data_IF_239973116894
#
_entry.id   IF_239973116894
#
_cell.length_a   1.000
_cell.length_b   1.000
_cell.length_c   1.000
_cell.angle_alpha   90.00
_cell.angle_beta   90.00
_cell.angle_gamma   90.00
#
_symmetry.space_group_name_H-M   'P 1'
#
loop_
_entity.id
_entity.type
_entity.pdbx_description
1 polymer ?
#
# COMPACT_ATOMS: atom_id res chain seq x y z
N UNK A 1 4.50 17.84 3.24
CA UNK A 1 2.88 17.17 2.85
C UNK A 1 2.16 16.82 3.36
N UNK A 2 2.51 16.57 5.36
CA UNK A 2 1.93 15.80 6.23
C UNK A 2 0.42 17.28 6.69
N UNK A 3 1.13 18.84 6.22
CA UNK A 3 0.55 19.68 7.04
C UNK A 3 -0.87 19.89 6.00
N UNK A 4 -0.41 19.51 4.82
CA UNK A 4 -1.99 19.61 3.72
C UNK A 4 -2.78 19.08 4.28
N UNK A 5 -2.66 17.57 4.18
CA UNK A 5 -3.63 16.58 4.32
C UNK A 5 -3.93 16.66 6.03
N UNK A 6 -3.50 17.13 6.68
CA UNK A 6 -4.05 17.87 7.94
C UNK A 6 -5.02 19.19 7.94
N UNK A 7 -4.94 19.67 7.07
CA UNK A 7 -5.94 20.79 6.92
C UNK A 7 -6.89 20.46 6.13
N UNK A 8 -6.68 19.66 5.15
CA UNK A 8 -8.22 18.73 4.13
C UNK A 8 -8.90 17.77 5.19
N UNK A 9 -8.30 17.47 5.98
CA UNK A 9 -9.12 16.18 6.98
C UNK A 9 -8.61 15.09 6.98
N UNK A 10 -7.36 14.73 5.86
CA UNK A 10 -7.18 13.56 5.45
C UNK A 10 -6.80 12.85 6.14
N UNK A 11 -6.65 12.51 7.67
CA UNK A 11 -6.04 12.29 9.13
C UNK A 11 -5.09 10.62 8.70
N UNK A 12 -5.57 9.81 7.99
CA UNK A 12 -4.61 8.69 7.63
C UNK A 12 -3.43 9.00 7.00
N UNK A 13 -3.74 9.71 5.60
CA UNK A 13 -2.93 10.05 4.44
C UNK A 13 -1.84 10.79 5.15
N UNK A 14 -2.21 11.93 6.51
CA UNK A 14 -1.46 12.51 7.13
C UNK A 14 -0.51 11.48 8.14
N UNK A 15 -0.95 10.81 8.10
CA UNK A 15 -0.60 9.58 9.49
C UNK A 15 0.66 8.87 8.16
N UNK A 16 0.55 8.75 7.19
CA UNK A 16 1.33 7.95 6.80
C UNK A 16 2.51 8.89 5.96
N UNK A 17 2.38 9.95 5.79
CA UNK A 17 3.38 11.09 5.85
C UNK A 17 4.46 11.15 6.84
N UNK A 18 4.05 11.46 8.43
CA UNK A 18 4.21 11.66 9.60
C UNK A 18 5.11 10.59 9.36
N UNK A 19 4.86 9.17 9.83
CA UNK A 19 5.38 7.63 9.85
C UNK A 19 6.84 7.56 8.91
N UNK A 20 6.72 8.09 7.94
CA UNK A 20 8.12 8.12 7.33
C UNK A 20 9.52 8.47 7.78
N UNK A 21 8.87 9.56 9.13
CA UNK A 21 10.22 9.99 9.89
C UNK A 21 9.70 9.85 11.52
N UNK A 22 9.09 8.62 11.76
CA UNK A 22 8.09 8.38 13.16
C UNK A 22 8.92 9.06 14.68
N UNK A 23 10.44 9.16 14.65
CA UNK A 23 11.14 9.91 15.51
C UNK A 23 11.36 10.92 15.90
N UNK A 24 11.10 11.75 14.52
CA UNK A 24 11.68 13.50 14.90
C UNK A 24 10.24 13.85 15.19
N UNK A 25 10.96 15.22 16.13
CA UNK A 25 10.08 15.72 16.37
C UNK A 25 9.09 16.91 16.02
N UNK A 26 8.57 16.76 14.88
CA UNK A 26 7.48 17.28 14.44
C UNK A 26 6.53 16.43 13.89
N UNK A 27 7.05 15.36 13.33
CA UNK A 27 6.39 13.89 13.12
C UNK A 27 5.77 13.32 14.61
N UNK A 28 6.10 13.30 15.60
CA UNK A 28 5.98 13.51 17.48
C UNK A 28 4.72 14.56 17.75
N UNK A 29 5.28 15.71 17.58
CA UNK A 29 4.07 16.82 17.72
C UNK A 29 3.02 16.19 16.82
N UNK A 30 3.07 16.27 15.35
CA UNK A 30 1.94 16.59 14.27
C UNK A 30 1.26 15.16 14.43
N UNK A 31 1.36 13.86 14.93
CA UNK A 31 0.98 12.65 15.34
C UNK A 31 -0.02 12.89 16.29
N UNK A 32 0.83 13.36 17.49
CA UNK A 32 0.11 13.92 18.71
C UNK A 32 -1.43 14.70 18.65
N UNK A 33 -1.54 15.56 17.45
CA UNK A 33 -2.02 16.61 17.19
C UNK A 33 -3.72 15.83 16.45
N UNK A 34 -3.11 15.04 16.04
CA UNK A 34 -4.29 14.49 14.66
C UNK A 34 -4.61 13.25 15.54
N UNK A 35 -3.98 13.00 17.15
CA UNK A 35 -4.59 11.25 17.91
C UNK A 35 -6.11 11.43 17.51
N UNK A 36 -6.63 12.01 18.29
CA UNK A 36 -8.11 11.76 18.41
C UNK A 36 -8.86 12.42 17.04
N UNK A 37 -8.58 12.74 16.15
CA UNK A 37 -9.75 12.93 15.10
C UNK A 37 -9.12 11.56 14.11
N UNK A 38 -8.14 10.78 14.33
CA UNK A 38 -8.17 9.61 13.80
C UNK A 38 -8.58 8.50 14.59
N UNK A 39 -8.67 8.79 16.08
CA UNK A 39 -9.48 7.83 16.88
C UNK A 39 -10.96 8.11 16.69
N UNK A 40 -11.07 8.94 15.84
CA UNK A 40 -13.07 9.04 15.90
C UNK A 40 -13.30 9.50 14.23
N UNK A 41 -12.66 8.84 13.60
CA UNK A 41 -12.92 7.70 12.21
C UNK A 41 -13.81 6.89 12.24
N UNK A 42 -14.61 6.60 11.00
CA UNK A 42 -15.38 4.88 11.38
C UNK A 42 -14.20 4.31 11.30
N UNK A 43 -15.05 3.08 11.47
CA UNK A 43 -13.97 1.68 11.72
C UNK A 43 -13.72 1.53 10.58
N UNK A 44 -13.06 0.84 9.68
CA UNK A 44 -13.10 0.29 8.52
C UNK A 44 -13.68 -0.76 7.81
N UNK A 45 -13.96 -0.65 6.65
CA UNK A 45 -15.39 -1.98 6.32
C UNK A 45 -14.12 -2.82 6.14
N UNK A 46 -13.39 -3.91 7.00
CA UNK A 46 -13.07 -4.54 6.80
C UNK A 46 -11.56 -4.43 5.87
N UNK A 47 -10.98 -5.40 5.51
CA UNK A 47 -9.89 -5.20 4.35
C UNK A 47 -9.94 -4.05 3.53
N UNK A 48 -11.47 -3.48 2.46
CA UNK A 48 -11.51 -2.93 1.98
C UNK A 48 -11.19 -1.62 2.28
N UNK A 49 -10.53 -0.89 1.37
CA UNK A 49 -9.64 0.23 1.43
C UNK A 49 -8.51 0.61 0.75
N UNK A 50 -7.65 1.89 0.56
CA UNK A 50 -6.69 1.85 0.12
C UNK A 50 -5.03 2.01 1.10
N UNK A 51 -4.38 1.53 0.37
CA UNK A 51 -2.88 1.37 1.09
C UNK A 51 -1.21 1.74 0.51
N UNK A 52 -0.73 2.58 1.70
CA UNK A 52 0.17 3.40 0.87
C UNK A 52 1.69 2.82 1.47
N UNK A 53 2.86 2.44 0.44
CA UNK A 53 3.88 2.20 1.19
C UNK A 53 4.93 3.15 0.61
N UNK A 54 5.70 3.81 1.01
CA UNK A 54 6.71 5.13 0.27
C UNK A 54 7.33 4.60 -1.00
N UNK A 55 7.86 5.31 -2.21
CA UNK A 55 8.57 4.98 -3.42
C UNK A 55 9.48 5.64 -3.63
N UNK A 56 9.56 6.84 -2.68
CA UNK A 56 10.98 7.81 -2.82
C UNK A 56 10.25 8.74 -3.66
N UNK A 57 10.67 9.97 -4.11
CA UNK A 57 10.39 11.07 -4.47
C UNK A 57 8.94 12.02 -4.28
N UNK A 58 8.50 11.34 -3.37
CA UNK A 58 6.78 12.38 -3.19
C UNK A 58 5.90 11.16 -3.02
N UNK A 59 6.00 9.91 -3.93
CA UNK A 59 5.22 8.79 -4.10
C UNK A 59 5.12 7.73 -3.44
N UNK A 60 4.18 7.12 -4.32
CA UNK A 60 3.62 5.58 -3.20
C UNK A 60 3.98 4.48 -3.75
N UNK A 61 3.86 3.48 -3.65
CA UNK A 61 3.46 2.17 -3.80
C UNK A 61 1.82 2.02 -3.37
N UNK A 62 0.81 1.97 -4.37
CA UNK A 62 -0.71 1.57 -3.92
C UNK A 62 -0.99 0.26 -4.24
N UNK A 63 -1.88 0.19 -2.73
CA UNK A 63 -2.32 -1.56 -2.97
C UNK A 63 -3.68 -0.99 -2.99
N UNK A 64 -5.03 -1.10 -3.76
CA UNK A 64 -6.28 -0.55 -3.68
C UNK A 64 -7.01 -2.18 -3.41
N UNK A 65 -7.75 -2.18 -2.69
CA UNK A 65 -8.86 -3.38 -2.02
C UNK A 65 -9.93 -2.77 -2.15
N UNK A 66 -11.33 -3.44 -2.97
CA UNK A 66 -12.36 -3.42 -2.90
C UNK A 66 -13.17 -4.80 -2.63
N UNK A 67 -14.44 -4.31 -1.97
CA UNK A 67 -14.93 -6.11 -0.98
C UNK A 67 -16.01 -6.12 -2.62
N UNK A 68 -16.16 -7.00 -3.20
CA UNK A 68 -16.59 -7.79 -4.05
C UNK A 68 -18.10 -8.30 -3.38
N UNK A 69 -19.22 -8.37 -4.04
CA UNK A 69 -20.26 -8.73 -3.91
C UNK A 69 -20.67 -10.31 -3.60
N UNK A 70 -19.39 -11.14 -3.47
CA UNK A 70 -19.32 -12.61 -2.68
C UNK A 70 -18.48 -12.27 -1.41
N UNK A 71 -19.16 -13.08 -0.80
CA UNK A 71 -18.20 -12.61 0.95
C UNK A 71 -17.25 -13.39 0.99
N UNK A 72 -16.33 -12.62 1.35
CA UNK A 72 -14.58 -12.80 1.49
C UNK A 72 -14.07 -12.30 0.20
N UNK A 73 -14.68 -12.04 -1.00
CA UNK A 73 -13.91 -11.64 -2.08
C UNK A 73 -13.50 -10.50 -1.89
N UNK A 74 -12.46 -10.10 -2.59
CA UNK A 74 -11.83 -8.55 -2.94
C UNK A 74 -11.14 -8.56 -4.21
N UNK A 75 -11.38 -7.57 -5.16
CA UNK A 75 -10.83 -6.94 -6.42
C UNK A 75 -9.39 -6.33 -5.50
N UNK A 76 -8.08 -6.84 -5.75
CA UNK A 76 -6.50 -6.45 -4.94
C UNK A 76 -5.83 -6.01 -6.67
N UNK A 77 -6.17 -3.99 -6.45
CA UNK A 77 -4.97 -3.96 -7.63
C UNK A 77 -4.15 -3.12 -7.06
N UNK A 78 -2.96 -3.63 -7.09
CA UNK A 78 -1.51 -2.71 -6.77
C UNK A 78 -0.68 -1.99 -8.21
N UNK A 79 0.22 -0.92 -7.87
CA UNK A 79 0.20 0.44 -8.44
C UNK A 79 2.08 0.55 -7.86
N UNK A 80 2.83 0.31 -8.42
CA UNK A 80 4.34 -0.07 -7.45
C UNK A 80 5.14 0.94 -9.18
N UNK A 81 6.13 1.64 -7.87
CA UNK A 81 7.20 2.75 -8.78
C UNK A 81 8.64 2.48 -7.82
N UNK A 82 9.45 2.20 -8.61
CA UNK A 82 11.04 2.24 -8.28
C UNK A 82 11.61 3.21 -9.48
N UNK A 83 11.56 4.40 -8.74
CA UNK A 83 12.67 5.67 -8.88
C UNK A 83 14.20 5.38 -9.32
N UNK A 84 14.64 4.25 -8.72
CA UNK A 84 16.58 4.44 -8.95
C UNK A 84 17.06 5.19 -9.00
N UNK A 85 18.74 5.24 -9.40
CA UNK A 85 19.35 6.38 -8.93
C UNK A 85 18.68 7.67 -10.29
N UNK A 86 18.47 7.13 -10.97
CA UNK A 86 18.23 8.26 -12.20
C UNK A 86 16.64 8.38 -12.94
N UNK A 87 15.87 8.20 -11.92
CA UNK A 87 14.61 8.52 -11.74
C UNK A 87 14.00 9.61 -12.28
N UNK A 88 14.65 10.45 -11.80
CA UNK A 88 14.20 11.93 -11.69
C UNK A 88 14.29 12.38 -13.59
N UNK A 89 15.18 11.58 -14.40
CA UNK A 89 15.47 11.41 -15.66
C UNK A 89 14.81 11.22 -16.19
N UNK A 90 14.81 9.67 -16.40
CA UNK A 90 13.59 8.49 -16.97
C UNK A 90 12.60 8.18 -16.48
N UNK A 91 12.16 8.59 -15.31
CA UNK A 91 11.14 7.99 -14.54
C UNK A 91 11.26 7.11 -13.65
N UNK A 92 9.90 6.45 -12.93
CA UNK A 92 10.13 5.28 -12.42
C UNK A 92 10.08 4.47 -13.37
N UNK A 93 10.89 3.31 -12.99
CA UNK A 93 10.20 1.26 -13.31
C UNK A 93 8.93 1.66 -13.10
N UNK A 94 7.84 0.70 -13.42
CA UNK A 94 6.16 0.90 -13.37
C UNK A 94 6.16 -0.40 -13.10
N UNK A 95 5.33 -1.08 -12.15
CA UNK A 95 4.82 -2.65 -12.14
C UNK A 95 3.02 -2.66 -11.67
N UNK A 96 2.56 -3.15 -11.93
CA UNK A 96 0.60 -3.41 -11.79
C UNK A 96 0.51 -4.79 -12.23
N UNK A 97 -0.32 -4.97 -10.76
CA UNK A 97 -1.64 -6.13 -11.73
C UNK A 97 -2.80 -5.87 -10.87
N UNK A 98 -4.00 -6.48 -11.04
CA UNK A 98 -5.50 -6.38 -11.08
C UNK A 98 -5.43 -7.86 -10.85
N UNK A 99 -6.38 -8.21 -9.32
CA UNK A 99 -6.33 -9.88 -8.97
C UNK A 99 -7.60 -10.10 -8.26
N UNK A 100 -8.67 -11.05 -8.33
CA UNK A 100 -9.87 -11.25 -7.33
C UNK A 100 -9.23 -12.29 -6.63
N UNK A 101 -9.42 -12.37 -4.85
CA UNK A 101 -8.42 -12.99 -4.54
C UNK A 101 -9.77 -13.32 -3.18
N UNK A 102 -9.76 -14.36 -2.06
CA UNK A 102 -10.22 -14.63 -1.20
C UNK A 102 -9.75 -14.35 -0.07
N UNK A 103 -10.24 -13.99 0.99
CA UNK A 103 -9.21 -13.57 1.90
C UNK A 103 -9.87 -14.45 3.08
N UNK A 104 -8.79 -15.41 3.45
CA UNK A 104 -8.75 -16.42 4.83
C UNK A 104 -8.08 -16.13 6.01
N UNK A 105 -8.75 -15.96 7.15
CA UNK A 105 -7.83 -15.74 8.60
C UNK A 105 -6.79 -14.78 8.24
N UNK A 106 -7.81 -13.31 7.45
CA UNK A 106 -6.78 -12.00 7.37
C UNK A 106 -5.32 -12.19 6.10
N UNK A 107 -5.73 -13.24 5.59
CA UNK A 107 -4.88 -13.68 4.45
C UNK A 107 -5.23 -13.70 3.28
N UNK A 108 -4.60 -13.17 1.98
CA UNK A 108 -5.18 -13.54 0.67
C UNK A 108 -4.06 -13.87 -0.80
N UNK A 109 -3.57 -14.85 -0.98
CA UNK A 109 -2.77 -15.13 -2.17
C UNK A 109 -2.74 -14.36 -3.48
N UNK A 110 -2.47 -13.40 -3.50
CA UNK A 110 -1.97 -13.15 -5.31
C UNK A 110 -1.35 -13.95 -6.46
N UNK A 111 -1.88 -14.70 -7.18
CA UNK A 111 -1.17 -16.02 -7.89
C UNK A 111 -1.25 -15.00 -9.21
N UNK A 112 0.05 -14.69 -9.24
CA UNK A 112 -0.12 -13.60 -11.74
C UNK A 112 0.81 -15.01 -12.11
N UNK A 113 0.09 -14.92 -13.34
CA UNK A 113 0.46 -16.21 -14.17
C UNK A 113 0.24 -16.22 -15.43
N UNK A 114 1.40 -15.36 -15.81
CA UNK A 114 1.09 -14.30 -17.31
C UNK A 114 2.27 -15.34 -18.27
N UNK A 115 1.27 -15.62 -18.59
CA UNK A 115 2.29 -16.71 -19.40
C UNK A 115 3.58 -17.78 -19.45
N UNK A 116 4.24 -18.29 -19.28
CA UNK A 116 5.10 -19.40 -19.22
C UNK A 116 6.47 -18.79 -18.02
N UNK A 117 6.64 -17.92 -18.08
CA UNK A 117 7.66 -16.61 -18.07
C UNK A 117 7.06 -16.28 -16.30
N UNK A 118 5.61 -15.91 -16.55
CA UNK A 118 5.59 -14.80 -15.18
C UNK A 118 4.83 -15.71 -13.85
N UNK A 119 5.71 -16.22 -12.89
CA UNK A 119 5.49 -17.07 -11.89
C UNK A 119 5.65 -16.49 -10.76
N UNK A 120 4.21 -15.72 -9.71
CA UNK A 120 4.66 -14.96 -8.42
C UNK A 120 3.33 -15.23 -7.98
N UNK A 121 3.56 -15.49 -6.44
CA UNK A 121 2.57 -15.54 -5.22
C UNK A 121 3.11 -14.41 -4.41
N UNK A 122 1.71 -13.31 -4.88
CA UNK A 122 2.00 -12.49 -3.07
C UNK A 122 1.51 -12.09 -2.42
N UNK A 123 1.67 -13.06 -1.23
CA UNK A 123 1.07 -13.18 0.10
C UNK A 123 0.52 -11.50 0.69
N UNK A 124 -0.38 -11.64 1.02
CA UNK A 124 -1.11 -10.21 1.87
C UNK A 124 -1.68 -10.54 3.01
N UNK A 125 -1.08 -9.76 4.47
CA UNK A 125 -1.35 -10.05 6.06
C UNK A 125 -2.13 -8.54 5.96
N UNK A 126 -3.47 -8.85 5.95
CA UNK A 126 -4.56 -8.05 6.85
C UNK A 126 -4.22 -7.34 8.04
N UNK A 127 -4.23 -5.98 8.55
CA UNK A 127 -4.91 -5.89 9.64
C UNK A 127 -5.75 -4.48 9.54
N UNK A 128 -6.18 -4.27 10.52
CA UNK A 128 -7.01 -3.28 10.17
C UNK A 128 -6.76 -1.43 9.94
N UNK A 129 -5.59 -1.44 9.94
CA UNK A 129 -5.37 -0.25 9.23
C UNK A 129 -4.02 -0.57 8.04
N UNK A 130 -3.09 -2.17 8.15
CA UNK A 130 -2.21 -2.38 7.64
C UNK A 130 -2.52 -3.36 6.36
N UNK A 131 -1.02 -3.77 5.66
CA UNK A 131 -1.44 -5.12 5.00
C UNK A 131 0.34 -5.41 4.68
N UNK A 132 0.89 -6.31 5.14
CA UNK A 132 2.10 -6.48 4.91
C UNK A 132 2.24 -7.57 3.55
N UNK A 133 2.77 -7.23 2.98
CA UNK A 133 2.73 -7.97 1.28
C UNK A 133 4.31 -8.26 1.42
N UNK A 134 4.37 -9.54 0.97
CA UNK A 134 5.69 -10.49 0.59
C UNK A 134 5.29 -11.51 -0.67
N UNK A 135 6.33 -11.35 -1.29
CA UNK A 135 6.51 -12.09 -2.69
C UNK A 135 7.61 -13.65 -2.35
N UNK A 136 7.13 -14.39 -3.08
CA UNK A 136 7.81 -15.90 -3.55
C UNK A 136 8.71 -15.64 -4.30
N UNK A 137 8.70 -14.99 -5.15
CA UNK A 137 9.78 -14.38 -6.20
C UNK A 137 9.88 -13.43 -6.54
N UNK A 138 10.68 -11.98 -6.44
CA UNK A 138 9.94 -10.78 -6.86
C UNK A 138 10.43 -11.07 -8.29
N UNK A 139 11.54 -11.43 -8.97
CA UNK A 139 12.15 -11.34 -10.35
C UNK A 139 11.19 -11.57 -11.53
N UNK A 140 10.26 -12.49 -10.83
CA UNK A 140 9.17 -13.24 -11.98
C UNK A 140 7.64 -12.64 -11.84
N UNK A 141 7.23 -11.61 -11.57
CA UNK A 141 6.15 -10.61 -11.32
C UNK A 141 5.72 -10.13 -12.47
N UNK A 142 6.54 -10.03 -13.38
CA UNK A 142 6.18 -9.20 -14.83
C UNK A 142 6.20 -7.61 -14.64
N UNK A 143 6.96 -7.05 -13.58
CA UNK A 143 7.23 -5.82 -12.94
C UNK A 143 8.19 -5.45 -13.76
N UNK A 144 8.59 -4.04 -13.89
CA UNK A 144 9.70 -3.09 -14.68
C UNK A 144 10.54 -3.44 -13.53
N UNK A 145 11.90 -3.65 -13.71
CA UNK A 145 13.12 -3.88 -13.02
C UNK A 145 13.24 -3.33 -11.55
N UNK A 146 12.92 -4.14 -11.03
CA UNK A 146 13.25 -3.48 -9.32
C UNK A 146 12.05 -2.77 -8.73
N UNK A 147 11.19 -3.08 -9.17
CA UNK A 147 9.67 -2.78 -9.05
C UNK A 147 9.18 -4.29 -7.92
N UNK A 148 8.66 -3.91 -6.62
CA UNK A 148 7.96 -4.74 -5.79
C UNK A 148 7.07 -4.81 -5.12
N UNK A 149 6.51 -5.48 -5.05
CA UNK A 149 4.89 -5.57 -4.01
C UNK A 149 5.49 -5.55 -2.24
N UNK A 150 6.53 -6.08 -2.18
CA UNK A 150 6.69 -6.55 -1.02
C UNK A 150 6.65 -5.09 0.13
N UNK A 151 6.11 -5.28 1.33
CA UNK A 151 6.83 -4.40 2.07
C UNK A 151 5.16 -3.87 3.36
N UNK A 152 5.71 -2.68 3.48
CA UNK A 152 4.45 -2.28 4.89
C UNK A 152 3.79 -1.40 4.20
N UNK A 153 2.59 -1.86 4.37
CA UNK A 153 1.89 -0.47 3.64
C UNK A 153 0.60 -0.14 4.55
N UNK A 154 0.44 1.25 5.24
CA UNK A 154 -0.22 2.06 5.64
C UNK A 154 -1.88 1.97 5.22
N UNK A 155 -2.78 1.51 5.93
CA UNK A 155 -3.97 2.42 5.52
C UNK A 155 -4.59 3.75 5.44
N UNK A 156 -4.97 4.42 4.42
CA UNK A 156 -5.05 5.92 4.05
C UNK A 156 -6.67 6.01 3.56
N UNK A 157 -7.51 4.55 3.13
CA UNK A 157 -8.75 5.30 2.87
C UNK A 157 -9.59 3.39 3.59
#
# INVERSE_FOLDING_TARGET
MALTWIREGEWRKARAWLMLRPNDSKSIYNLKLIKDKQSALPPPVFAAGEYWRYAGRASWNVLSVKALPTPSRYQVNFQGHWFGLMGIYFGPNIGEFSATVTLENDKAIVALRESDDIHCDISLVFSSETIDASTDTFVDCGFGANVRADGHYLRVE
#
